data_IF_426379905141
#
_entry.id   IF_426379905141
#
_cell.length_a   1.000
_cell.length_b   1.000
_cell.length_c   1.000
_cell.angle_alpha   90.00
_cell.angle_beta   90.00
_cell.angle_gamma   90.00
#
_symmetry.space_group_name_H-M   'P 1'
#
loop_
_entity.id
_entity.type
_entity.pdbx_description
1 polymer ?
#
# COMPACT_ATOMS: atom_id res chain seq x y z
N UNK A 1 16.99 10.45 -26.25
CA UNK A 1 16.46 10.70 -24.89
C UNK A 1 16.76 9.64 -24.15
N UNK A 2 17.58 9.33 -23.40
CA UNK A 2 17.21 8.49 -22.44
C UNK A 2 16.23 7.93 -21.94
N UNK A 3 15.52 7.07 -21.91
CA UNK A 3 13.50 6.44 -20.84
C UNK A 3 14.70 6.63 -19.80
N UNK A 4 14.15 7.90 -18.95
CA UNK A 4 14.47 8.03 -17.58
C UNK A 4 13.72 6.57 -16.78
N UNK A 5 14.80 5.75 -16.34
CA UNK A 5 14.21 4.91 -15.01
C UNK A 5 13.78 5.76 -14.08
N UNK A 6 12.28 5.72 -13.94
CA UNK A 6 11.65 6.18 -12.30
C UNK A 6 12.24 4.94 -11.60
N UNK A 7 13.15 4.86 -11.51
CA UNK A 7 13.82 4.67 -10.08
C UNK A 7 12.26 4.85 -8.57
N UNK A 8 11.61 4.29 -8.75
CA UNK A 8 10.38 4.59 -7.33
C UNK A 8 11.37 3.75 -6.50
N UNK A 9 11.45 4.17 -5.52
CA UNK A 9 12.14 3.91 -3.66
C UNK A 9 10.74 3.18 -3.70
N UNK A 10 11.14 2.47 -2.73
CA UNK A 10 10.31 1.33 -2.06
C UNK A 10 9.68 2.42 -0.54
N UNK A 11 9.25 3.69 -0.98
CA UNK A 11 8.65 4.77 -0.14
C UNK A 11 7.46 4.33 0.38
N UNK A 12 6.89 2.76 -0.07
CA UNK A 12 5.52 2.62 0.02
C UNK A 12 4.33 2.55 1.27
N UNK A 13 5.44 2.34 2.41
CA UNK A 13 4.65 2.54 3.31
C UNK A 13 4.74 3.89 3.97
N UNK A 14 5.42 4.86 3.90
CA UNK A 14 5.86 6.35 4.43
C UNK A 14 4.34 7.14 4.12
N UNK A 15 3.76 6.66 2.90
CA UNK A 15 2.45 7.78 2.50
C UNK A 15 1.33 6.80 2.63
N UNK A 16 1.41 5.31 3.11
CA UNK A 16 0.03 4.91 3.55
C UNK A 16 -0.46 5.65 4.46
N UNK A 17 -1.83 5.73 4.35
CA UNK A 17 -2.65 6.44 5.51
C UNK A 17 -2.77 5.64 6.58
N UNK A 18 -2.41 6.06 7.75
CA UNK A 18 -2.61 5.72 9.10
C UNK A 18 -3.54 5.14 9.72
N UNK A 19 -4.90 4.42 9.19
CA UNK A 19 -6.38 4.04 9.18
C UNK A 19 -5.92 2.67 8.26
N UNK A 20 -5.38 2.62 7.49
CA UNK A 20 -4.89 1.63 6.67
C UNK A 20 -3.91 0.83 6.88
N UNK A 21 -2.49 1.70 7.49
CA UNK A 21 -1.38 0.67 8.13
C UNK A 21 -1.79 0.49 9.80
N UNK A 22 -2.92 0.54 10.45
CA UNK A 22 -3.59 0.09 11.45
C UNK A 22 -4.08 -1.47 11.35
N UNK A 23 -5.01 -1.09 10.05
CA UNK A 23 -5.81 -2.14 9.59
C UNK A 23 -4.94 -3.26 9.37
N UNK A 24 -4.00 -3.25 8.61
CA UNK A 24 -2.59 -3.67 7.98
C UNK A 24 -1.90 -4.67 9.14
N UNK A 25 -1.72 -3.80 10.41
CA UNK A 25 -1.28 -4.28 11.67
C UNK A 25 -2.32 -5.39 12.04
N UNK A 26 -3.58 -4.85 12.26
CA UNK A 26 -4.68 -5.96 13.09
C UNK A 26 -4.78 -6.66 12.18
N UNK A 27 -4.38 -6.93 10.88
CA UNK A 27 -4.51 -8.10 10.40
C UNK A 27 -3.32 -9.16 9.70
N UNK A 28 -2.45 -8.71 10.68
CA UNK A 28 -1.24 -9.42 10.73
C UNK A 28 -0.30 -9.41 9.17
N UNK A 29 -0.55 -8.56 8.84
CA UNK A 29 -0.17 -7.80 7.26
C UNK A 29 1.22 -6.86 7.54
N UNK A 30 1.88 -7.20 7.77
CA UNK A 30 4.02 -6.79 7.68
C UNK A 30 3.73 -5.70 6.66
N UNK A 31 4.12 -4.54 6.95
CA UNK A 31 3.85 -3.21 5.68
C UNK A 31 5.42 -3.30 5.10
N UNK A 32 6.43 -4.57 5.67
CA UNK A 32 7.42 -4.03 5.01
C UNK A 32 7.57 -5.11 3.47
N UNK A 33 6.09 -6.02 3.81
CA UNK A 33 6.13 -6.90 2.66
C UNK A 33 4.81 -6.05 1.56
N UNK A 34 4.79 -4.93 1.81
CA UNK A 34 3.36 -4.60 1.07
C UNK A 34 4.12 -3.62 0.23
N UNK A 35 4.07 -4.38 -1.01
CA UNK A 35 4.67 -3.87 -2.91
C UNK A 35 4.00 -2.37 -2.85
N UNK A 36 2.53 -2.28 -3.26
CA UNK A 36 1.94 -1.32 -3.72
C UNK A 36 0.87 -1.18 -2.60
N UNK A 37 -0.22 0.30 -2.74
CA UNK A 37 -1.25 0.69 -2.53
C UNK A 37 -2.01 1.43 -3.20
N UNK A 38 -2.99 1.59 -3.31
CA UNK A 38 -3.99 3.16 -4.04
C UNK A 38 -5.46 2.94 -2.95
N UNK A 39 -5.10 4.15 -3.06
CA UNK A 39 -6.61 4.92 -2.42
C UNK A 39 -7.44 5.21 -3.63
N UNK A 40 -8.77 4.40 -3.28
CA UNK A 40 -9.97 4.20 -4.44
C UNK A 40 -10.34 6.00 -3.97
N UNK A 41 -11.40 6.45 -4.91
CA UNK A 41 -12.47 7.51 -4.70
C UNK A 41 -13.24 7.41 -3.80
N UNK A 42 -13.58 5.81 -3.30
CA UNK A 42 -14.43 6.06 -1.93
C UNK A 42 -13.97 6.43 -0.69
N UNK A 43 -12.49 6.46 -0.82
CA UNK A 43 -12.13 6.63 0.66
C UNK A 43 -11.03 4.97 0.68
N UNK A 44 -11.68 4.39 0.38
CA UNK A 44 -11.34 3.35 0.58
C UNK A 44 -9.61 2.89 0.09
N UNK A 45 -8.53 1.95 0.96
CA UNK A 45 -7.25 1.85 -0.03
C UNK A 45 -7.37 0.32 -0.16
N UNK A 46 -7.06 0.29 -0.70
CA UNK A 46 -6.33 -1.16 -1.39
C UNK A 46 -4.64 -1.41 -1.15
N UNK A 47 -4.47 -2.44 -0.55
CA UNK A 47 -2.94 -2.90 0.20
C UNK A 47 -2.72 -4.19 -0.69
N UNK A 48 -1.43 -3.79 -1.74
CA UNK A 48 -1.02 -5.45 -2.70
C UNK A 48 0.03 -5.80 -1.73
N UNK A 49 0.13 -6.84 -1.87
CA UNK A 49 1.45 -7.86 -1.27
C UNK A 49 2.27 -7.94 -1.91
N UNK A 50 3.19 -8.50 -1.51
CA UNK A 50 4.91 -8.77 -2.44
C UNK A 50 4.22 -10.39 -2.84
N UNK A 51 3.36 -10.93 -1.85
CA UNK A 51 2.61 -12.51 -2.54
C UNK A 51 1.62 -12.64 -3.15
N UNK A 52 1.13 -11.51 -4.38
CA UNK A 52 -0.06 -11.23 -5.04
C UNK A 52 -1.11 -11.06 -4.01
N UNK A 53 -1.37 -10.83 -2.51
CA UNK A 53 -2.84 -10.72 -2.49
C UNK A 53 -2.90 -9.63 -2.13
N UNK A 54 -4.29 -9.07 -2.24
CA UNK A 54 -4.94 -7.66 -1.97
C UNK A 54 -5.75 -7.42 -1.09
N UNK A 55 -5.87 -6.86 -0.07
CA UNK A 55 -6.31 -6.44 1.06
C UNK A 55 -7.13 -4.79 0.72
N UNK A 56 -8.38 -4.75 1.07
CA UNK A 56 -9.25 -3.80 0.73
C UNK A 56 -9.25 -3.32 2.55
N UNK A 57 -8.77 -1.91 2.60
CA UNK A 57 -8.94 -1.47 4.20
C UNK A 57 -10.28 0.24 3.66
N UNK A 58 -11.50 -0.21 3.36
CA UNK A 58 -12.29 0.93 4.24
C UNK A 58 -12.21 1.59 5.27
N UNK A 59 -12.20 3.08 5.16
CA UNK A 59 -12.49 3.77 6.14
C UNK A 59 -13.69 4.03 7.08
N UNK A 60 -13.43 3.55 8.49
CA UNK A 60 -14.52 3.77 9.22
C UNK A 60 -14.94 5.18 9.71
#
# INVERSE_FOLDING_TARGET
MPRSKRHVEPTVAVDLPEFAAAAAQRMGIDLTVLHRWVMRPDGSVVLLCANGMKFVVSPD
#
